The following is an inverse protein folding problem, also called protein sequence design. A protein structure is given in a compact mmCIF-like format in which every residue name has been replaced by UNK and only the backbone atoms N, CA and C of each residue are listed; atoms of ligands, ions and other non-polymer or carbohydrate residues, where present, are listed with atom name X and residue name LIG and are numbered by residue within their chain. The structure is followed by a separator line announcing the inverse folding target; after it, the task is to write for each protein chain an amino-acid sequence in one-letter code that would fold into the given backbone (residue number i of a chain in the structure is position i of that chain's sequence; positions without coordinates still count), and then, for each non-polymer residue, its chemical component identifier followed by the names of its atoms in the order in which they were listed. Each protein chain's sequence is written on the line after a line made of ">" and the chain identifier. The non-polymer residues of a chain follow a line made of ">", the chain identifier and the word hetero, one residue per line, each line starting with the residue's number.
data_IF_562575538071
#
_entry.id   IF_562575538071
#
_cell.length_a   1.000
_cell.length_b   1.000
_cell.length_c   1.000
_cell.angle_alpha   90.00
_cell.angle_beta   90.00
_cell.angle_gamma   90.00
#
_symmetry.space_group_name_H-M   'P 1'
#
loop_
_entity.id
_entity.type
_entity.pdbx_description
1 polymer ?
#
# COMPACT_ATOMS: atom_id res chain seq x y z
N UNK A 1 -4.22 -5.46 -4.66
CA UNK A 1 -5.30 -4.93 -3.58
C UNK A 1 -5.66 -3.55 -4.05
N UNK A 2 -7.16 -2.93 -3.70
CA UNK A 2 -7.85 -2.27 -4.15
C UNK A 2 -8.44 -1.31 -2.89
N UNK A 3 -8.56 -0.65 -3.26
CA UNK A 3 -9.35 0.69 -1.95
C UNK A 3 -11.16 0.22 -1.99
N UNK A 4 -11.37 0.29 -2.73
CA UNK A 4 -12.97 -0.34 -2.84
C UNK A 4 -13.56 -1.44 -3.55
N UNK A 5 -14.10 -2.22 -2.64
CA UNK A 5 -13.55 -4.19 -3.21
C UNK A 5 -15.35 -4.29 -3.80
N UNK A 6 -16.21 -3.44 -3.57
CA UNK A 6 -17.07 -3.28 -4.55
C UNK A 6 -17.57 -2.52 -5.68
N UNK A 7 -16.74 -1.41 -6.26
CA UNK A 7 -16.41 -0.48 -6.76
C UNK A 7 -15.41 -1.35 -7.81
N UNK A 8 -14.44 -1.80 -7.14
CA UNK A 8 -13.89 -2.80 -8.30
C UNK A 8 -14.53 -4.42 -8.52
N UNK A 9 -15.37 -4.88 -7.88
CA UNK A 9 -16.42 -6.01 -8.25
C UNK A 9 -16.52 -5.28 -9.88
N UNK A 10 -17.87 -4.32 -9.36
CA UNK A 10 -18.27 -4.06 -10.13
C UNK A 10 -17.80 -3.46 -11.62
N UNK A 11 -16.78 -3.01 -11.96
CA UNK A 11 -15.74 -2.64 -12.94
C UNK A 11 -15.00 -4.40 -13.39
N UNK A 12 -14.81 -4.71 -12.79
CA UNK A 12 -14.47 -6.40 -13.53
C UNK A 12 -15.81 -6.68 -14.14
N UNK A 13 -16.77 -7.05 -13.61
CA UNK A 13 -17.91 -8.20 -14.50
C UNK A 13 -18.82 -6.45 -15.47
N UNK A 14 -18.07 -5.64 -15.52
CA UNK A 14 -18.74 -4.30 -16.41
C UNK A 14 -17.49 -5.26 -17.34
N UNK A 15 -16.54 -5.72 -17.46
CA UNK A 15 -15.56 -6.30 -18.69
C UNK A 15 -15.43 -7.28 -18.68
N UNK A 16 -16.61 -7.99 -18.42
CA UNK A 16 -17.20 -9.44 -18.65
C UNK A 16 -15.99 -11.02 -17.78
N UNK A 17 -15.35 -10.16 -16.26
CA UNK A 17 -14.69 -10.88 -15.80
C UNK A 17 -16.22 -12.17 -14.69
N UNK A 18 -15.15 -13.73 -14.50
CA UNK A 18 -16.50 -14.15 -13.47
C UNK A 18 -15.70 -13.56 -11.96
N UNK A 19 -16.74 -12.89 -11.31
CA UNK A 19 -16.63 -12.70 -10.04
C UNK A 19 -17.43 -12.63 -9.09
N UNK A 20 -16.76 -13.60 -8.00
CA UNK A 20 -17.61 -13.63 -6.59
C UNK A 20 -18.32 -12.66 -6.50
N UNK A 21 -19.11 -12.91 -5.20
CA UNK A 21 -19.70 -11.81 -4.25
C UNK A 21 -18.65 -11.31 -3.32
N UNK A 22 -18.44 -9.97 -2.87
CA UNK A 22 -17.92 -9.66 -1.90
C UNK A 22 -18.15 -10.74 -0.73
N UNK A 23 -17.38 -11.04 -0.34
CA UNK A 23 -17.19 -11.77 1.41
C UNK A 23 -15.70 -11.45 2.49
N UNK A 24 -16.25 -11.63 3.21
CA UNK A 24 -15.22 -11.86 4.53
C UNK A 24 -14.92 -13.31 5.13
N UNK A 25 -14.06 -13.46 5.79
CA UNK A 25 -13.47 -15.07 6.70
C UNK A 25 -14.27 -15.11 7.44
N UNK A 26 -15.35 -16.37 7.83
CA UNK A 26 -15.45 -16.36 9.34
C UNK A 26 -14.99 -16.86 10.07
N UNK A 27 -13.95 -17.81 9.49
CA UNK A 27 -12.35 -18.32 10.41
C UNK A 27 -11.47 -18.14 9.55
N UNK A 28 -10.49 -18.56 10.62
CA UNK A 28 -8.84 -17.99 10.04
C UNK A 28 -8.50 -19.00 8.95
N UNK A 29 -8.30 -18.17 7.47
CA UNK A 29 -7.71 -18.30 6.69
C UNK A 29 -8.46 -18.59 5.38
N UNK A 30 -10.12 -18.96 5.78
CA UNK A 30 -11.11 -18.66 5.02
C UNK A 30 -10.96 -18.34 3.89
N UNK A 31 -10.83 -17.38 3.47
CA UNK A 31 -10.48 -16.40 2.22
C UNK A 31 -9.60 -17.67 1.18
N UNK A 32 -8.98 -18.26 1.26
CA UNK A 32 -7.92 -19.12 0.64
C UNK A 32 -8.36 -20.63 0.48
N UNK A 33 -10.00 -20.83 1.12
CA UNK A 33 -10.50 -22.00 0.70
C UNK A 33 -10.44 -22.16 -0.56
N UNK A 34 -10.78 -23.33 -1.62
CA UNK A 34 -11.40 -23.44 -2.72
C UNK A 34 -12.43 -23.34 -3.14
N UNK A 35 -13.10 -24.45 -2.01
CA UNK A 35 -14.66 -25.07 -1.72
C UNK A 35 -15.47 -23.40 -1.75
N UNK A 36 -14.73 -22.82 -0.96
CA UNK A 36 -15.46 -20.96 -0.03
C UNK A 36 -16.04 -21.83 1.36
N UNK A 37 -15.34 -22.25 1.94
CA UNK A 37 -15.80 -22.83 3.49
C UNK A 37 -15.87 -21.89 4.27
N UNK A 38 -16.23 -21.90 5.09
CA UNK A 38 -16.34 -20.49 6.52
C UNK A 38 -16.41 -18.95 5.57
N UNK A 39 -16.64 -18.67 4.64
CA UNK A 39 -16.82 -17.95 4.00
C UNK A 39 -17.99 -17.19 4.19
N UNK A 40 -18.32 -15.84 4.66
CA UNK A 40 -19.70 -15.17 5.20
C UNK A 40 -19.64 -13.86 4.22
N UNK A 41 -20.90 -13.76 3.57
CA UNK A 41 -21.32 -12.74 2.43
C UNK A 41 -21.16 -11.35 2.81
N UNK A 42 -20.84 -10.30 2.62
CA UNK A 42 -20.28 -9.07 2.14
C UNK A 42 -19.04 -8.50 2.83
N UNK A 43 -19.25 -7.52 2.55
CA UNK A 43 -17.81 -6.72 3.81
C UNK A 43 -18.07 -7.26 4.92
N UNK A 44 -16.61 -7.23 5.59
CA UNK A 44 -16.42 -7.58 6.75
C UNK A 44 -16.49 -6.39 7.70
N UNK A 45 -17.46 -6.57 8.51
CA UNK A 45 -17.92 -5.38 9.96
C UNK A 45 -17.21 -4.13 9.77
N UNK A 46 -17.83 -3.28 9.91
CA UNK A 46 -16.85 -2.03 9.68
C UNK A 46 -16.28 -1.51 9.04
N UNK A 47 -15.61 -2.32 7.91
CA UNK A 47 -15.43 -2.09 6.30
C UNK A 47 -13.98 -2.29 7.06
N UNK A 48 -13.39 -2.94 7.77
CA UNK A 48 -12.06 -3.52 8.67
C UNK A 48 -11.54 -3.62 7.72
N UNK A 49 -10.16 -3.23 7.45
CA UNK A 49 -8.93 -3.28 6.15
C UNK A 49 -8.27 -4.18 6.74
N UNK A 50 -8.02 -4.65 5.03
CA UNK A 50 -7.56 -6.40 4.83
C UNK A 50 -8.05 -7.40 4.94
N UNK A 51 -10.07 -7.27 5.40
CA UNK A 51 -10.98 -8.31 5.90
C UNK A 51 -11.78 -8.81 4.76
N UNK A 52 -11.80 -7.94 4.01
CA UNK A 52 -13.08 -7.89 2.55
C UNK A 52 -12.43 -8.00 1.58
N UNK A 53 -13.26 -9.42 0.83
CA UNK A 53 -12.26 -10.30 -0.24
C UNK A 53 -13.47 -10.74 -1.69
N UNK A 54 -12.64 -10.74 -2.57
CA UNK A 54 -13.83 -11.16 -3.65
C UNK A 54 -12.62 -12.01 -4.20
N UNK A 55 -13.36 -13.30 -5.30
CA UNK A 55 -12.08 -13.75 -6.30
C UNK A 55 -12.59 -13.75 -7.53
N UNK A 56 -11.98 -13.65 -8.51
CA UNK A 56 -12.01 -14.11 -9.94
C UNK A 56 -11.51 -14.76 -10.77
N UNK A 57 -12.04 -15.19 -12.06
CA UNK A 57 -10.85 -15.96 -12.91
C UNK A 57 -10.34 -15.02 -14.04
N UNK A 58 -9.48 -15.01 -14.86
CA UNK A 58 -9.20 -14.48 -15.96
C UNK A 58 -9.08 -15.25 -17.22
N UNK A 59 -9.31 -15.26 -18.11
CA UNK A 59 -9.68 -15.73 -19.46
C UNK A 59 -7.94 -16.52 -19.64
N UNK A 60 -7.33 -17.19 -18.85
CA UNK A 60 -6.53 -17.97 -19.10
C UNK A 60 -6.90 -19.21 -17.88
N UNK A 61 -7.55 -18.93 -17.11
CA UNK A 61 -8.42 -19.72 -15.97
C UNK A 61 -7.47 -19.90 -14.36
N UNK A 62 -6.35 -18.42 -14.64
CA UNK A 62 -6.36 -18.41 -13.21
C UNK A 62 -7.03 -17.79 -12.10
N UNK A 63 -6.89 -18.37 -11.14
CA UNK A 63 -7.83 -17.80 -10.06
C UNK A 63 -7.31 -16.53 -9.25
N UNK A 64 -7.81 -15.62 -8.85
CA UNK A 64 -7.33 -14.44 -8.59
C UNK A 64 -7.79 -13.90 -7.00
N UNK A 65 -7.32 -13.67 -5.97
CA UNK A 65 -8.09 -13.07 -4.96
C UNK A 65 -8.21 -11.43 -4.66
N UNK A 66 -8.77 -10.60 -5.15
CA UNK A 66 -9.11 -9.29 -4.34
C UNK A 66 -8.74 -9.19 -2.93
N UNK A 67 -8.35 -7.94 -2.29
CA UNK A 67 -8.52 -7.77 -1.19
C UNK A 67 -8.45 -5.99 -1.04
N UNK A 68 -9.26 -5.57 0.01
CA UNK A 68 -9.98 -4.71 0.54
C UNK A 68 -9.00 -3.96 1.46
N UNK A 69 -8.46 -2.73 1.31
CA UNK A 69 -7.28 -2.06 1.89
C UNK A 69 -7.99 -0.96 2.14
N UNK A 70 -8.92 -0.10 3.20
CA UNK A 70 -9.28 0.82 3.41
C UNK A 70 -8.60 1.66 4.31
N UNK A 71 -7.44 1.14 4.97
CA UNK A 71 -6.32 1.95 5.61
C UNK A 71 -5.07 1.07 6.04
N UNK A 72 -4.16 1.53 5.41
CA UNK A 72 -3.43 0.99 5.68
C UNK A 72 -2.36 0.81 6.61
N UNK A 73 -1.97 -0.65 7.50
CA UNK A 73 -1.47 -0.62 8.60
C UNK A 73 0.10 -0.20 8.62
N UNK A 74 0.58 0.44 9.70
CA UNK A 74 2.04 1.41 10.00
C UNK A 74 3.20 0.06 9.89
N UNK A 75 3.82 0.41 8.91
CA UNK A 75 4.84 -0.15 8.76
C UNK A 75 5.36 -1.34 7.63
N UNK A 76 3.88 -1.61 7.19
CA UNK A 76 3.96 -2.49 5.94
C UNK A 76 3.88 -1.95 4.65
N UNK A 77 3.52 -0.47 3.74
CA UNK A 77 3.67 0.12 2.71
C UNK A 77 3.38 1.07 2.43
N UNK A 78 4.36 2.38 3.08
CA UNK A 78 4.20 3.70 2.87
C UNK A 78 3.19 4.08 2.19
N UNK A 79 2.44 4.85 2.87
CA UNK A 79 0.90 5.35 2.10
C UNK A 79 0.99 6.56 0.54
N UNK A 80 2.16 7.11 0.87
CA UNK A 80 2.95 7.40 -0.70
C UNK A 80 3.89 6.81 -1.60
N UNK A 81 3.52 6.64 -2.54
CA UNK A 81 4.68 6.00 -3.44
C UNK A 81 5.16 6.87 -3.65
N UNK A 82 6.80 6.74 -3.05
CA UNK A 82 8.15 7.70 -3.50
C UNK A 82 9.02 7.12 -5.12
N UNK A 83 8.51 7.63 -5.51
CA UNK A 83 9.03 7.04 -7.40
C UNK A 83 10.25 8.20 -8.32
N UNK A 84 11.15 7.88 -8.75
CA UNK A 84 12.08 8.34 -9.56
C UNK A 84 12.08 8.28 -11.26
N UNK A 85 12.22 9.14 -11.80
CA UNK A 85 12.20 9.35 -13.39
C UNK A 85 13.20 8.40 -13.88
N UNK A 86 14.33 8.13 -12.76
CA UNK A 86 16.06 7.41 -13.30
C UNK A 86 16.51 7.40 -12.38
N UNK A 87 17.77 6.49 -12.51
CA UNK A 87 18.70 6.74 -11.59
C UNK A 87 19.36 7.74 -11.02
N UNK A 88 19.88 8.87 -11.92
CA UNK A 88 19.90 10.05 -11.66
C UNK A 88 19.35 11.28 -11.45
N UNK A 89 18.05 11.03 -11.60
CA UNK A 89 17.01 11.65 -10.60
C UNK A 89 16.87 10.89 -9.25
N UNK A 90 17.34 10.15 -8.56
CA UNK A 90 17.41 9.35 -7.39
C UNK A 90 18.90 10.04 -6.96
N UNK A 91 19.65 9.80 -7.70
CA UNK A 91 21.35 10.39 -7.24
C UNK A 91 20.97 12.17 -6.67
N UNK A 92 20.54 12.78 -7.11
CA UNK A 92 20.38 14.35 -7.67
C UNK A 92 19.47 14.92 -5.78
N UNK A 93 18.62 13.59 -5.73
CA UNK A 93 17.65 13.92 -4.56
C UNK A 93 18.32 13.24 -3.46
N UNK A 94 19.23 12.40 -3.34
CA UNK A 94 20.12 11.86 -2.17
C UNK A 94 21.30 12.75 -2.15
N UNK A 95 21.79 13.51 -2.96
CA UNK A 95 22.52 15.02 -2.68
C UNK A 95 21.82 16.13 -2.07
N UNK A 96 20.69 16.24 -2.13
CA UNK A 96 19.74 17.23 -1.69
C UNK A 96 19.52 17.02 -0.23
N UNK A 97 19.14 15.87 0.00
CA UNK A 97 19.24 15.12 1.49
C UNK A 97 20.48 15.02 2.38
N UNK A 98 21.22 14.60 1.42
CA UNK A 98 22.66 14.77 2.02
C UNK A 98 23.24 16.02 2.71
N UNK A 99 22.99 17.43 1.55
CA UNK A 99 23.56 18.38 2.63
C UNK A 99 22.29 19.12 3.40
N UNK A 100 21.30 18.95 3.19
CA UNK A 100 19.76 19.24 3.93
C UNK A 100 20.33 18.82 5.59
N UNK A 101 21.19 17.23 5.60
CA UNK A 101 21.46 16.29 6.60
C UNK A 101 22.13 17.21 7.43
N UNK A 102 23.49 17.64 6.65
CA UNK A 102 24.73 18.21 6.77
C UNK A 102 24.08 19.83 8.45
N UNK A 103 23.47 20.35 6.95
CA UNK A 103 22.97 21.65 7.92
C UNK A 103 22.19 21.15 9.04
N UNK A 104 21.64 20.38 9.27
CA UNK A 104 20.63 19.34 10.56
C UNK A 104 21.73 18.99 11.45
N UNK A 105 22.48 18.53 11.18
CA UNK A 105 24.00 17.87 12.46
C UNK A 105 24.93 19.24 12.54
N UNK A 106 24.49 19.83 11.88
CA UNK A 106 25.70 21.54 12.03
C UNK A 106 24.58 22.35 13.11
N UNK A 107 23.86 21.82 13.55
CA UNK A 107 22.51 22.58 14.08
C UNK A 107 22.49 21.87 15.74
N UNK A 108 22.37 20.79 15.13
CA UNK A 108 22.52 20.07 16.38
C UNK A 108 23.06 19.75 17.14
N UNK A 109 24.94 20.06 16.70
CA UNK A 109 26.17 19.62 17.23
C UNK A 109 26.05 18.28 17.21
N UNK A 110 25.80 17.66 16.93
CA UNK A 110 25.36 15.83 17.10
C UNK A 110 25.01 15.29 15.70
N UNK A 111 26.43 14.07 15.64
CA UNK A 111 26.07 13.46 14.22
C UNK A 111 24.94 11.95 14.53
N UNK A 112 24.30 12.18 13.29
CA UNK A 112 23.24 11.25 13.45
C UNK A 112 23.28 9.87 13.29
N UNK A 113 23.66 8.78 13.92
CA UNK A 113 23.71 7.20 13.42
C UNK A 113 22.09 7.00 12.42
N UNK A 114 20.91 7.46 12.65
CA UNK A 114 20.07 7.03 12.01
C UNK A 114 19.48 7.68 11.06
N UNK A 115 20.71 8.40 10.37
CA UNK A 115 20.99 9.08 8.82
C UNK A 115 20.24 8.28 7.80
N UNK A 116 20.03 6.96 7.52
CA UNK A 116 18.81 6.31 6.36
C UNK A 116 17.39 6.93 7.10
N UNK A 117 16.79 7.14 8.49
CA UNK A 117 15.49 7.05 8.43
C UNK A 117 15.02 8.85 7.90
N UNK A 118 16.00 9.76 8.37
CA UNK A 118 16.18 11.24 7.89
C UNK A 118 16.35 11.37 6.67
N UNK A 119 17.28 10.51 6.03
CA UNK A 119 17.02 10.26 4.34
C UNK A 119 15.82 9.92 4.05
N UNK A 120 14.74 9.11 4.07
CA UNK A 120 13.90 8.46 3.45
C UNK A 120 13.03 9.51 4.23
N UNK A 121 12.85 9.88 5.24
CA UNK A 121 11.97 11.36 5.55
C UNK A 121 11.72 12.44 4.80
N UNK A 122 12.96 12.91 4.31
CA UNK A 122 13.75 14.04 3.74
C UNK A 122 12.60 13.75 1.93
N UNK A 123 13.22 12.42 1.54
CA UNK A 123 12.87 12.08 0.08
C UNK A 123 11.03 11.95 0.19
N UNK A 124 10.52 12.04 1.07
CA UNK A 124 9.01 11.51 0.97
C UNK A 124 8.47 12.82 1.35
N UNK A 125 8.90 13.36 2.28
CA UNK A 125 8.66 15.11 1.99
C UNK A 125 8.72 16.01 1.20
N UNK A 126 9.75 16.03 0.42
CA UNK A 126 10.06 16.86 -1.21
C UNK A 126 9.35 16.10 -1.49
N UNK A 127 9.29 14.88 -2.42
CA UNK A 127 7.98 14.58 -2.95
C UNK A 127 6.71 14.66 -2.72
N UNK A 128 6.18 14.76 -1.65
CA UNK A 128 5.26 15.43 -1.18
C UNK A 128 4.51 16.76 -0.84
N UNK A 129 5.75 17.41 -1.41
CA UNK A 129 5.37 18.87 -1.13
C UNK A 129 5.12 19.13 0.60
N UNK A 130 5.52 18.31 1.09
CA UNK A 130 5.28 18.46 3.01
C UNK A 130 6.46 19.19 3.38
N UNK A 131 6.17 19.39 4.74
CA UNK A 131 7.11 20.31 5.67
C UNK A 131 8.65 19.32 5.62
N UNK A 132 10.07 19.57 5.14
CA UNK A 132 10.96 18.92 5.14
C UNK A 132 11.39 18.81 6.52
N UNK A 133 12.36 17.27 6.58
CA UNK A 133 12.59 17.31 8.25
C UNK A 133 13.74 18.21 8.48
N UNK A 134 13.11 18.84 9.78
CA UNK A 134 14.82 19.72 10.40
C UNK A 134 15.78 19.44 11.75
#
# INVERSE_FOLDING_TARGET
>A
MVSDIEAARDQLLAGGADVSEVFHAGAPGAQFEPDGSDRVSGRAPGAATYSSFATFRDPDGNSWLLQEITTRLPGRIDAVETTFASRADLASALRRAKDAHAEHEQRTGQADENWPDWYAAYLVAEQAGTALPT
#
